data_IF_455128796578
#
_entry.id   IF_455128796578
#
_cell.length_a   1.000
_cell.length_b   1.000
_cell.length_c   1.000
_cell.angle_alpha   90.00
_cell.angle_beta   90.00
_cell.angle_gamma   90.00
#
_symmetry.space_group_name_H-M   'P 1'
#
loop_
_entity.id
_entity.type
_entity.pdbx_description
1 polymer ?
#
# COMPACT_ATOMS: atom_id res chain seq x y z
N UNK A 1 -1.92 -25.43 9.86
CA UNK A 1 -2.01 -24.09 9.62
C UNK A 1 -1.96 -23.57 8.24
N UNK A 2 -2.05 -23.53 7.40
CA UNK A 2 -2.18 -23.19 6.19
C UNK A 2 -0.54 -22.28 6.58
N UNK A 3 0.44 -22.79 5.11
CA UNK A 3 1.83 -22.38 4.88
C UNK A 3 2.03 -21.10 5.44
N UNK A 4 2.69 -20.49 6.43
CA UNK A 4 2.80 -18.70 6.61
C UNK A 4 3.01 -18.05 5.47
N UNK A 5 3.91 -18.84 4.97
CA UNK A 5 4.94 -17.56 3.54
C UNK A 5 3.74 -17.78 2.26
N UNK A 6 1.89 -17.89 2.10
CA UNK A 6 1.56 -18.06 0.92
C UNK A 6 0.68 -17.17 1.43
N UNK A 7 -0.31 -16.27 2.62
CA UNK A 7 -0.36 -15.65 3.36
C UNK A 7 -0.33 -14.09 2.56
N UNK A 8 -1.58 -13.48 1.89
CA UNK A 8 -1.79 -11.91 1.27
C UNK A 8 -2.73 -11.99 2.47
N UNK A 9 -2.09 -10.38 2.13
CA UNK A 9 -3.49 -9.14 2.47
C UNK A 9 -4.48 -8.96 1.77
N UNK A 10 -5.65 -8.75 2.29
CA UNK A 10 -6.71 -8.50 2.11
C UNK A 10 -6.79 -6.95 0.91
N UNK A 11 -7.14 -6.57 -0.09
CA UNK A 11 -7.02 -5.26 -1.24
C UNK A 11 -7.89 -3.92 0.11
N UNK A 12 -8.20 -4.59 0.98
CA UNK A 12 -8.56 -2.91 1.78
C UNK A 12 -7.98 -2.87 2.68
N UNK A 13 -7.08 -3.56 3.53
CA UNK A 13 -5.83 -3.29 4.48
C UNK A 13 -4.65 -3.25 3.73
N UNK A 14 -4.54 -3.69 2.34
CA UNK A 14 -3.55 -2.64 1.41
C UNK A 14 -3.77 -1.12 1.27
N UNK A 15 -5.25 -0.92 0.92
CA UNK A 15 -5.46 0.13 0.97
C UNK A 15 -5.41 0.97 1.89
N UNK A 16 -5.91 0.71 2.64
CA UNK A 16 -6.37 1.94 4.36
C UNK A 16 -4.44 1.55 4.94
N UNK A 17 -3.78 1.01 4.54
CA UNK A 17 -2.28 1.14 5.09
C UNK A 17 -1.33 2.18 3.94
N UNK A 18 -1.51 1.62 2.69
CA UNK A 18 -0.59 2.92 1.84
C UNK A 18 -1.54 4.21 1.91
N UNK A 19 -2.68 4.63 2.18
CA UNK A 19 -3.20 5.60 2.47
C UNK A 19 -2.39 6.25 3.92
N UNK A 20 -2.74 5.83 4.63
CA UNK A 20 -1.74 6.13 6.05
C UNK A 20 -0.60 6.59 5.58
N UNK A 21 0.23 5.74 5.07
CA UNK A 21 1.73 5.56 4.99
C UNK A 21 1.96 7.28 3.63
N UNK A 22 0.78 7.37 2.79
CA UNK A 22 1.33 8.31 1.83
C UNK A 22 1.04 9.48 2.73
N UNK A 23 -0.14 9.88 3.88
CA UNK A 23 -0.17 10.66 4.60
C UNK A 23 0.52 11.11 5.51
N UNK A 24 1.35 10.22 5.95
CA UNK A 24 2.08 10.35 6.51
C UNK A 24 3.43 10.88 5.95
N UNK A 25 4.09 10.54 5.05
CA UNK A 25 4.88 11.00 3.90
C UNK A 25 4.85 12.13 3.54
N UNK A 26 3.48 12.58 3.14
CA UNK A 26 3.31 14.42 3.07
C UNK A 26 3.67 14.91 4.38
N UNK A 27 3.30 14.56 5.69
CA UNK A 27 3.19 16.07 7.11
C UNK A 27 4.75 15.55 7.31
N UNK A 28 5.58 14.34 7.16
CA UNK A 28 6.71 14.56 7.14
C UNK A 28 7.85 15.13 6.15
N UNK A 29 7.41 15.68 5.22
CA UNK A 29 8.10 16.85 4.48
C UNK A 29 7.26 17.91 3.99
N UNK A 30 6.46 18.34 4.54
CA UNK A 30 5.47 19.36 4.61
C UNK A 30 4.82 19.63 3.30
N UNK A 31 4.38 18.94 2.96
CA UNK A 31 3.54 18.94 1.48
C UNK A 31 2.13 19.19 1.66
N UNK A 32 1.62 19.06 2.99
CA UNK A 32 0.15 19.23 3.36
C UNK A 32 0.14 19.67 4.68
N UNK A 33 -0.86 20.60 5.24
CA UNK A 33 -0.91 20.94 6.26
C UNK A 33 -1.03 19.48 7.31
N UNK A 34 -0.61 19.54 9.05
CA UNK A 34 -0.89 18.54 9.29
C UNK A 34 -2.49 18.35 9.57
N UNK A 35 -3.53 19.37 9.54
CA UNK A 35 -4.90 18.75 9.36
C UNK A 35 -5.60 18.05 8.13
N UNK A 36 -4.79 18.42 7.09
CA UNK A 36 -4.83 17.38 5.71
C UNK A 36 -5.52 15.63 6.42
N UNK A 37 -6.83 15.61 6.15
CA UNK A 37 -7.51 14.04 6.21
C UNK A 37 -6.69 13.00 5.48
N UNK A 38 -6.33 11.64 6.01
CA UNK A 38 -5.87 10.33 4.85
C UNK A 38 -6.49 10.63 3.86
N UNK A 39 -7.33 10.92 3.79
CA UNK A 39 -8.62 10.43 2.03
C UNK A 39 -8.01 11.84 1.16
N UNK A 40 -7.51 12.99 1.63
CA UNK A 40 -7.21 14.23 1.12
C UNK A 40 -6.15 13.89 0.72
N UNK A 41 -5.07 13.07 0.96
CA UNK A 41 -3.60 12.88 0.61
C UNK A 41 -3.80 11.99 -0.28
N UNK A 42 -4.84 11.22 -0.38
CA UNK A 42 -4.54 10.25 -1.04
C UNK A 42 -5.26 10.69 -2.33
N UNK A 43 -6.27 11.15 -2.26
CA UNK A 43 -6.95 11.61 -3.61
C UNK A 43 -6.18 12.39 -4.27
N UNK A 44 -4.98 13.30 -3.78
CA UNK A 44 -4.32 14.03 -4.40
C UNK A 44 -2.83 13.27 -4.90
N UNK A 45 -2.77 12.25 -4.44
CA UNK A 45 -1.34 11.28 -5.17
C UNK A 45 -1.60 10.92 -6.79
N UNK A 46 -1.00 10.61 -7.54
CA UNK A 46 -0.95 10.63 -8.74
C UNK A 46 -1.19 8.85 -8.90
N UNK A 47 -1.69 8.26 -9.55
CA UNK A 47 -2.14 7.08 -9.57
C UNK A 47 -1.21 6.17 -9.68
N UNK A 48 -0.18 6.11 -10.13
CA UNK A 48 1.58 5.70 -10.55
C UNK A 48 2.08 5.29 -8.76
N UNK A 49 1.80 6.05 -8.28
CA UNK A 49 2.16 6.55 -7.05
C UNK A 49 1.49 5.80 -5.99
N UNK A 50 0.03 5.82 -6.16
CA UNK A 50 -0.37 5.08 -5.41
C UNK A 50 -0.66 3.78 -5.50
N UNK A 51 -0.24 3.26 -6.59
CA UNK A 51 0.34 1.43 -6.95
C UNK A 51 1.69 1.08 -6.06
N UNK A 52 2.63 2.12 -5.92
CA UNK A 52 4.00 2.00 -5.23
C UNK A 52 3.71 2.14 -4.18
N UNK A 53 3.04 2.65 -3.37
CA UNK A 53 2.17 2.38 -2.04
C UNK A 53 1.59 1.61 -1.83
N UNK A 54 0.54 0.65 -2.22
CA UNK A 54 0.18 -0.49 -2.01
C UNK A 54 1.13 -1.53 -2.48
N UNK A 55 1.99 -1.33 -3.37
CA UNK A 55 3.06 -2.27 -3.53
C UNK A 55 3.88 -2.22 -1.87
N UNK A 56 4.24 -1.71 -1.45
CA UNK A 56 5.29 -1.25 0.00
C UNK A 56 4.10 -1.89 0.66
N UNK A 57 2.97 -1.53 1.21
CA UNK A 57 2.09 -1.44 2.07
C UNK A 57 1.68 -3.16 2.16
N UNK A 58 1.68 -3.83 0.76
CA UNK A 58 1.26 -5.31 0.72
C UNK A 58 2.54 -5.87 1.03
N UNK A 59 3.88 -5.60 1.27
CA UNK A 59 5.11 -6.33 1.30
C UNK A 59 4.82 -5.96 2.87
N UNK A 60 4.77 -4.79 3.41
CA UNK A 60 5.14 -4.79 4.60
C UNK A 60 4.44 -5.56 5.79
N UNK A 61 2.97 -5.63 5.16
CA UNK A 61 2.04 -6.58 5.96
C UNK A 61 2.72 -7.97 5.56
N UNK A 62 2.88 -8.92 4.89
CA UNK A 62 3.70 -9.76 4.80
C UNK A 62 4.59 -10.23 5.32
N UNK A 63 5.36 -8.95 5.54
CA UNK A 63 6.77 -9.20 6.74
C UNK A 63 5.74 -8.98 7.96
N UNK A 64 5.23 -8.40 8.27
CA UNK A 64 4.92 -8.25 9.40
C UNK A 64 3.91 -9.63 10.08
N UNK A 65 3.36 -10.44 9.33
CA UNK A 65 2.97 -11.62 9.25
C UNK A 65 4.03 -13.03 9.48
N UNK A 66 5.11 -12.43 8.62
CA UNK A 66 5.71 -13.76 7.91
C UNK A 66 6.87 -13.87 9.28
N UNK A 67 7.26 -12.69 9.96
CA UNK A 67 8.94 -12.51 10.38
C UNK A 67 8.73 -11.74 11.79
N UNK A 68 9.36 -12.14 12.53
CA UNK A 68 9.62 -11.22 13.67
C UNK A 68 10.65 -9.99 13.44
N UNK A 69 10.43 -9.25 14.35
CA UNK A 69 11.78 -8.01 13.78
C UNK A 69 13.36 -7.94 13.99
N UNK A 70 13.44 -9.35 14.64
CA UNK A 70 14.83 -10.06 14.58
C UNK A 70 15.17 -10.73 13.29
N UNK A 71 14.01 -10.93 12.54
CA UNK A 71 14.54 -12.03 11.96
C UNK A 71 14.57 -11.22 10.26
N UNK A 72 13.60 -10.35 10.43
CA UNK A 72 13.71 -9.47 9.25
C UNK A 72 15.04 -8.41 8.87
N UNK A 73 16.53 -8.65 9.84
CA UNK A 73 17.26 -7.49 9.73
C UNK A 73 18.12 -7.95 8.25
N UNK A 74 17.97 -8.77 8.27
CA UNK A 74 19.33 -9.82 7.21
C UNK A 74 18.53 -9.99 5.87
N UNK A 75 17.23 -9.57 6.04
CA UNK A 75 16.04 -9.68 4.56
C UNK A 75 16.53 -8.74 4.01
N UNK A 76 16.39 -8.83 2.45
CA UNK A 76 16.36 -7.62 1.36
C UNK A 76 14.68 -7.03 1.90
N UNK A 77 14.72 -5.57 1.40
CA UNK A 77 13.96 -4.96 0.98
C UNK A 77 12.82 -5.48 -0.19
N UNK A 78 11.81 -5.33 -0.33
CA UNK A 78 11.10 -5.67 -1.14
C UNK A 78 11.11 -4.71 -2.38
N UNK A 79 10.89 -5.32 -3.94
CA UNK A 79 10.87 -4.22 -4.78
C UNK A 79 9.56 -4.17 -5.13
N UNK A 80 9.87 -2.33 -4.90
CA UNK A 80 8.83 -1.63 -5.51
C UNK A 80 9.13 -1.87 -7.37
N UNK A 81 8.01 -1.33 -7.92
CA UNK A 81 7.54 -1.65 -9.36
C UNK A 81 7.38 -0.20 -9.43
N UNK A 82 7.48 0.36 -10.50
CA UNK A 82 7.11 2.07 -10.80
C UNK A 82 6.60 1.58 -12.08
N UNK A 83 5.02 1.38 -12.50
CA UNK A 83 4.72 1.32 -13.21
C UNK A 83 4.69 2.52 -14.46
N UNK A 84 4.15 2.06 -15.59
CA UNK A 84 3.72 3.51 -16.62
C UNK A 84 2.52 4.07 -16.19
N UNK A 85 1.86 5.17 -16.31
CA UNK A 85 0.92 5.77 -16.55
C UNK A 85 -0.24 4.40 -16.66
N UNK A 86 -0.13 4.20 -18.14
CA UNK A 86 -1.28 3.37 -18.35
C UNK A 86 -1.77 1.91 -17.85
N UNK A 87 -0.29 1.43 -17.46
CA UNK A 87 -0.53 0.28 -16.22
C UNK A 87 -0.62 0.20 -15.03
N UNK A 88 -0.99 1.63 -14.38
CA UNK A 88 -1.04 2.54 -13.11
C UNK A 88 -2.85 2.38 -13.40
N UNK A 89 -3.17 2.94 -14.32
CA UNK A 89 -4.81 2.75 -14.14
C UNK A 89 -5.78 1.97 -14.38
N UNK A 90 -4.73 0.83 -15.16
CA UNK A 90 -5.32 -0.87 -15.23
C UNK A 90 -5.77 -1.23 -14.07
N UNK A 91 -3.80 -1.12 -12.98
CA UNK A 91 -4.32 -1.46 -11.91
C UNK A 91 -4.97 -0.86 -10.76
N UNK A 92 -5.11 0.32 -10.60
CA UNK A 92 -5.99 0.76 -10.28
C UNK A 92 -7.65 1.11 -10.22
N UNK A 93 -7.64 0.57 -11.82
CA UNK A 93 -9.09 0.32 -11.94
C UNK A 93 -9.60 -1.40 -11.11
N UNK A 94 -8.48 -2.03 -11.28
CA UNK A 94 -8.66 -3.82 -10.72
C UNK A 94 -9.25 -3.39 -9.66
N UNK A 95 -8.07 -2.48 -8.68
CA UNK A 95 -8.63 -2.70 -7.13
C UNK A 95 -9.44 -2.09 -6.52
N UNK A 96 -10.07 -0.87 -7.46
CA UNK A 96 -11.50 -0.46 -7.16
C UNK A 96 -12.69 -1.37 -7.43
N UNK A 97 -12.56 -2.12 -8.61
CA UNK A 97 -13.75 -3.74 -8.74
C UNK A 97 -13.22 -4.26 -8.02
N UNK A 98 -12.54 -5.24 -7.04
CA UNK A 98 -12.17 -6.22 -6.28
C UNK A 98 -12.78 -5.34 -4.96
N UNK A 99 -12.53 -4.01 -4.53
CA UNK A 99 -13.20 -3.41 -3.39
C UNK A 99 -14.69 -3.02 -3.17
N UNK A 100 -15.23 -3.17 -4.55
CA UNK A 100 -16.98 -2.71 -4.54
C UNK A 100 -17.12 -4.18 -4.44
N UNK A 101 -16.66 -5.44 -4.51
CA UNK A 101 -17.03 -6.54 -4.47
C UNK A 101 -17.12 -7.30 -2.79
N UNK A 102 -16.15 -6.33 -1.93
CA UNK A 102 -16.24 -6.91 -0.54
C UNK A 102 -17.34 -6.40 0.31
N UNK A 103 -18.00 -5.12 -0.41
CA UNK A 103 -18.93 -4.55 0.55
C UNK A 103 -20.27 -5.26 0.16
N UNK A 104 -20.36 -6.19 -0.28
CA UNK A 104 -21.87 -6.89 -0.72
C UNK A 104 -21.18 -8.96 -0.01
#
# INVERSE_FOLDING_TARGET
>A
MPNRKDWQPEDTQVETAAMALRAQQMRLWNLVEDSATVGRCWQQTPVWLRCEYRQMASAMLRAVHSHSPDSIRDKRPPSVRQLSEKAADEEEKRIKESLKGQDN
#
